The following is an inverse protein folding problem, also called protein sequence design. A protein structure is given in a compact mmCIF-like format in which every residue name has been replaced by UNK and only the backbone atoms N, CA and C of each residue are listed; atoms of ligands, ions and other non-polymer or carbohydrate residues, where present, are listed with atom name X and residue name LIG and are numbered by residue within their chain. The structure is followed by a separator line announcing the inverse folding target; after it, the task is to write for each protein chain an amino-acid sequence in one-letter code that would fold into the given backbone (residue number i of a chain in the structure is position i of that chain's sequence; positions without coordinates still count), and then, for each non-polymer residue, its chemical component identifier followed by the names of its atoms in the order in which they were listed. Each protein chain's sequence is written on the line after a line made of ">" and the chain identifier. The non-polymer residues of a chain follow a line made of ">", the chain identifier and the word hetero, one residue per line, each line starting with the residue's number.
data_IF_174704819620
#
_entry.id   IF_174704819620
#
_cell.length_a   1.000
_cell.length_b   1.000
_cell.length_c   1.000
_cell.angle_alpha   90.00
_cell.angle_beta   90.00
_cell.angle_gamma   90.00
#
_symmetry.space_group_name_H-M   'P 1'
#
loop_
_entity.id
_entity.type
_entity.pdbx_description
1 polymer ?
#
# COMPACT_ATOMS: atom_id res chain seq x y z
N UNK A 1 40.01 64.30 39.96
CA UNK A 1 38.94 64.38 39.32
C UNK A 1 39.43 63.24 38.22
N UNK A 2 39.22 62.25 37.96
CA UNK A 2 38.11 61.11 38.30
C UNK A 2 39.30 59.99 37.57
N UNK A 3 39.01 58.80 38.64
CA UNK A 3 39.93 57.26 37.72
C UNK A 3 38.77 57.23 37.44
N UNK A 4 39.24 56.30 36.26
CA UNK A 4 38.66 55.11 35.38
C UNK A 4 39.35 53.82 35.54
N UNK A 5 38.34 52.79 35.89
CA UNK A 5 38.65 51.57 36.19
C UNK A 5 38.25 50.76 34.91
N UNK A 6 39.15 49.98 34.47
CA UNK A 6 38.25 49.53 32.89
C UNK A 6 37.93 47.75 33.70
N UNK A 7 36.69 47.53 34.04
CA UNK A 7 36.24 45.92 34.27
C UNK A 7 35.97 45.08 32.83
N UNK A 8 37.00 43.98 32.91
CA UNK A 8 37.19 43.27 31.87
C UNK A 8 35.48 41.97 31.94
N UNK A 9 35.49 41.72 30.69
CA UNK A 9 33.72 40.87 30.79
C UNK A 9 34.28 39.55 30.27
N UNK A 10 33.44 38.83 31.11
CA UNK A 10 34.07 36.92 31.02
C UNK A 10 33.13 36.48 29.68
N UNK A 11 33.99 35.56 28.89
CA UNK A 11 33.58 34.92 27.65
C UNK A 11 32.28 33.78 28.22
N UNK A 12 31.21 33.80 28.19
CA UNK A 12 30.24 33.09 28.05
C UNK A 12 30.42 31.20 27.32
N UNK A 13 30.90 30.29 27.55
CA UNK A 13 30.72 29.02 26.17
C UNK A 13 29.30 28.99 26.36
N UNK A 14 29.21 28.83 24.97
CA UNK A 14 27.70 28.32 24.25
C UNK A 14 27.86 26.63 24.15
N UNK A 15 27.67 25.83 25.12
CA UNK A 15 27.84 24.46 25.02
C UNK A 15 26.69 23.90 23.79
N UNK A 16 27.37 23.27 23.03
CA UNK A 16 26.96 22.61 21.70
C UNK A 16 26.14 21.46 22.15
N UNK A 17 24.69 21.70 22.95
CA UNK A 17 23.48 20.47 22.75
C UNK A 17 23.60 19.58 21.88
N UNK A 18 23.61 18.67 21.68
CA UNK A 18 23.69 17.26 20.51
C UNK A 18 22.11 17.36 20.53
N UNK A 19 21.62 17.74 20.44
CA UNK A 19 19.47 17.46 19.60
C UNK A 19 19.44 16.07 19.07
N UNK A 20 20.01 14.81 19.77
CA UNK A 20 19.06 13.74 19.35
C UNK A 20 17.36 13.71 19.50
N UNK A 21 17.77 13.44 17.72
CA UNK A 21 15.63 12.53 17.40
C UNK A 21 16.01 11.57 17.79
N UNK A 22 14.37 11.06 18.56
CA UNK A 22 14.17 9.30 18.51
C UNK A 22 12.80 9.30 17.85
N UNK A 23 13.26 8.45 16.81
CA UNK A 23 11.74 7.88 15.97
C UNK A 23 11.31 6.79 16.98
N UNK A 24 9.74 7.17 17.60
CA UNK A 24 9.21 6.59 18.27
C UNK A 24 7.97 5.91 17.32
N UNK A 25 8.11 4.50 16.59
CA UNK A 25 7.13 3.79 16.49
C UNK A 25 5.66 3.19 17.24
N UNK A 26 4.71 4.02 16.57
CA UNK A 26 3.65 3.08 17.55
C UNK A 26 2.53 2.22 17.04
N UNK A 27 2.85 0.92 16.96
CA UNK A 27 1.61 0.50 16.17
C UNK A 27 0.38 1.20 16.30
N UNK A 28 -0.39 1.74 15.20
CA UNK A 28 -2.06 1.64 15.26
C UNK A 28 -2.67 0.54 14.99
N UNK A 29 -3.41 0.60 15.59
CA UNK A 29 -4.76 -1.36 15.11
C UNK A 29 -5.43 -0.64 14.59
N UNK A 30 -5.26 0.45 13.65
CA UNK A 30 -6.36 1.16 12.34
C UNK A 30 -5.02 0.79 11.58
N UNK A 31 -5.90 -0.24 10.54
CA UNK A 31 -5.47 -0.34 8.79
C UNK A 31 -5.40 0.88 8.02
N UNK A 32 -4.40 1.65 8.78
CA UNK A 32 -4.23 2.64 7.52
C UNK A 32 -2.54 2.46 7.28
N UNK A 33 -2.75 2.59 5.92
CA UNK A 33 -1.27 2.25 5.45
C UNK A 33 -0.67 3.58 4.98
N UNK A 34 -1.00 4.95 5.51
CA UNK A 34 -0.49 5.84 5.75
C UNK A 34 -0.39 6.10 7.52
N UNK A 35 0.25 5.07 7.98
CA UNK A 35 1.26 5.12 8.83
C UNK A 35 2.68 6.24 8.80
N UNK A 36 2.26 6.99 8.02
CA UNK A 36 3.44 8.21 8.23
C UNK A 36 3.90 8.57 8.93
N UNK A 37 4.70 7.70 10.07
CA UNK A 37 5.00 8.55 11.25
C UNK A 37 5.68 9.59 11.00
N UNK A 38 5.33 10.91 11.09
CA UNK A 38 5.95 12.36 11.32
C UNK A 38 5.20 12.96 12.88
N UNK A 39 5.32 12.09 14.07
CA UNK A 39 5.53 12.08 14.99
C UNK A 39 6.52 13.16 15.60
N UNK A 40 7.02 14.48 15.38
CA UNK A 40 7.91 15.26 16.40
C UNK A 40 7.64 15.19 17.63
N UNK A 41 8.15 14.43 18.17
CA UNK A 41 7.93 14.52 19.50
C UNK A 41 9.01 15.45 19.93
N UNK A 42 8.78 16.96 20.35
CA UNK A 42 9.41 17.24 21.12
C UNK A 42 8.84 17.87 22.47
N UNK A 43 9.44 16.84 23.06
CA UNK A 43 9.35 16.69 24.68
C UNK A 43 10.88 17.05 25.50
N UNK A 44 11.24 17.92 26.12
CA UNK A 44 12.56 18.02 26.67
C UNK A 44 12.24 17.08 27.80
N UNK A 45 13.39 16.24 28.30
CA UNK A 45 13.25 15.26 29.17
C UNK A 45 12.72 13.82 28.78
N UNK A 46 13.49 13.10 27.97
CA UNK A 46 13.71 11.45 28.29
C UNK A 46 14.43 11.21 29.18
N UNK A 47 14.27 10.81 30.13
CA UNK A 47 14.67 10.11 31.14
C UNK A 47 15.53 8.65 29.79
N UNK A 48 16.78 8.59 30.63
CA UNK A 48 17.40 7.60 29.62
C UNK A 48 17.38 6.47 30.13
N UNK A 49 16.04 5.75 29.64
CA UNK A 49 15.87 3.39 29.95
C UNK A 49 16.40 3.54 28.93
N UNK A 50 17.22 2.67 28.83
CA UNK A 50 18.26 1.49 27.95
C UNK A 50 17.05 1.38 26.91
N UNK A 51 16.06 1.51 26.26
CA UNK A 51 15.60 0.62 25.29
C UNK A 51 16.34 0.81 24.18
N UNK A 52 17.42 -0.19 23.89
CA UNK A 52 17.60 -1.19 22.94
C UNK A 52 16.83 -1.07 22.33
N UNK A 53 17.03 -0.31 20.85
CA UNK A 53 16.28 -0.37 20.05
C UNK A 53 16.64 -1.25 18.74
N UNK A 54 16.01 -2.40 18.93
CA UNK A 54 16.33 -3.70 18.23
C UNK A 54 16.40 -3.33 16.73
N UNK A 55 17.43 -3.99 15.79
CA UNK A 55 17.40 -3.78 14.68
C UNK A 55 16.03 -3.67 13.82
N UNK A 56 15.84 -2.41 13.26
CA UNK A 56 14.85 -2.23 12.64
C UNK A 56 13.60 -3.45 11.93
N UNK A 57 12.30 -4.10 12.34
CA UNK A 57 11.83 -5.25 11.87
C UNK A 57 12.02 -5.35 10.25
N UNK A 58 12.80 -6.09 9.87
CA UNK A 58 13.34 -7.05 8.47
C UNK A 58 12.17 -7.29 8.16
N UNK A 59 11.08 -6.25 6.83
CA UNK A 59 10.16 -6.38 6.24
C UNK A 59 10.25 -7.81 5.47
N UNK A 60 10.22 -9.20 5.96
CA UNK A 60 10.06 -9.82 4.73
C UNK A 60 9.10 -9.66 3.36
N UNK A 61 9.43 -9.31 2.45
CA UNK A 61 8.18 -9.12 1.34
C UNK A 61 7.79 -10.74 1.22
N UNK A 62 5.83 -10.58 1.62
CA UNK A 62 5.65 -12.02 1.37
C UNK A 62 5.13 -11.87 0.19
N UNK A 63 5.13 -13.30 -0.55
CA UNK A 63 4.71 -13.12 -1.54
C UNK A 63 3.23 -12.97 -2.05
N UNK A 64 3.60 -12.37 -3.71
CA UNK A 64 1.67 -11.99 -3.87
C UNK A 64 0.85 -13.15 -3.80
N UNK A 65 -0.33 -12.70 -3.53
CA UNK A 65 -1.54 -13.75 -3.78
C UNK A 65 -2.02 -13.67 -5.40
N UNK A 66 -2.65 -14.84 -6.03
CA UNK A 66 -3.18 -14.78 -7.37
C UNK A 66 -4.56 -14.75 -6.70
N UNK A 67 -5.48 -14.23 -8.18
CA UNK A 67 -6.83 -14.40 -8.16
C UNK A 67 -7.59 -15.43 -7.64
N UNK A 68 -6.80 -16.69 -7.32
CA UNK A 68 -7.36 -17.87 -6.74
C UNK A 68 -7.47 -18.18 -5.50
N UNK A 69 -6.08 -17.80 -5.15
CA UNK A 69 -6.18 -17.46 -2.82
C UNK A 69 -7.35 -16.42 -3.31
N UNK A 70 -7.31 -15.04 -3.80
CA UNK A 70 -8.83 -14.29 -2.97
C UNK A 70 -9.84 -14.50 -3.15
N UNK A 71 -10.46 -15.34 -4.41
CA UNK A 71 -11.40 -16.41 -4.30
C UNK A 71 -11.65 -17.14 -3.45
N UNK A 72 -10.61 -18.03 -2.64
CA UNK A 72 -10.81 -19.01 -1.47
C UNK A 72 -11.11 -18.04 -0.44
N UNK A 73 -10.54 -16.76 -0.47
CA UNK A 73 -11.12 -16.41 1.10
C UNK A 73 -12.80 -15.59 1.04
N UNK A 74 -13.54 -14.99 -0.22
CA UNK A 74 -14.14 -14.62 0.10
C UNK A 74 -15.49 -15.61 -0.17
N UNK A 75 -15.21 -16.96 -0.81
CA UNK A 75 -15.78 -18.22 -0.79
C UNK A 75 -16.49 -18.50 0.42
N UNK A 76 -17.46 -19.50 0.22
CA UNK A 76 -17.85 -19.66 1.37
C UNK A 76 -17.71 -21.24 1.95
N UNK A 77 -16.60 -21.76 1.44
CA UNK A 77 -16.25 -23.24 1.57
C UNK A 77 -14.75 -23.22 1.96
N UNK A 78 -14.34 -24.07 3.12
CA UNK A 78 -13.59 -24.21 3.52
C UNK A 78 -12.65 -23.39 5.04
N UNK A 79 -11.50 -23.86 4.96
CA UNK A 79 -10.54 -23.06 6.00
C UNK A 79 -10.17 -21.49 5.21
N UNK A 80 -10.52 -20.35 5.30
CA UNK A 80 -10.23 -18.88 5.29
C UNK A 80 -9.07 -18.52 6.17
N UNK A 81 -7.71 -17.44 5.68
CA UNK A 81 -6.95 -17.46 6.07
C UNK A 81 -6.87 -15.54 6.45
N UNK A 82 -7.76 -15.23 5.65
CA UNK A 82 -8.06 -13.68 6.11
C UNK A 82 -9.11 -13.92 6.94
N UNK A 83 -9.53 -13.14 8.30
CA UNK A 83 -11.22 -12.92 8.44
C UNK A 83 -11.72 -12.27 7.87
N UNK A 84 -13.12 -11.91 7.88
CA UNK A 84 -13.93 -10.89 7.80
C UNK A 84 -13.74 -9.49 7.93
N UNK A 85 -13.20 -9.42 9.22
CA UNK A 85 -12.85 -7.85 9.08
C UNK A 85 -12.14 -7.22 8.32
N UNK A 86 -10.20 -8.26 8.10
CA UNK A 86 -9.14 -8.05 7.47
C UNK A 86 -10.01 -7.81 5.96
N UNK A 87 -10.96 -8.58 5.58
CA UNK A 87 -11.39 -8.45 4.40
C UNK A 87 -12.26 -7.44 4.22
N UNK A 88 -12.81 -7.01 4.96
CA UNK A 88 -13.76 -5.69 5.17
C UNK A 88 -12.80 -4.64 5.09
N UNK A 89 -11.69 -4.72 6.06
CA UNK A 89 -10.79 -3.33 6.11
C UNK A 89 -9.60 -3.40 4.57
N UNK A 90 -9.64 -4.37 3.80
CA UNK A 90 -9.67 -4.65 2.02
C UNK A 90 -10.02 -4.10 0.73
N UNK A 91 -11.20 -4.26 1.21
CA UNK A 91 -12.36 -3.76 0.14
C UNK A 91 -13.06 -2.56 0.42
N UNK A 92 -12.69 -1.98 2.09
CA UNK A 92 -12.82 -0.59 2.46
C UNK A 92 -11.76 0.35 1.58
N UNK A 93 -10.38 -0.10 1.57
CA UNK A 93 -9.31 0.58 0.87
C UNK A 93 -9.50 0.34 -0.52
N UNK A 94 -9.71 -0.58 -0.79
CA UNK A 94 -9.64 -1.10 -2.44
C UNK A 94 -10.96 0.03 -2.90
N UNK A 95 -11.88 0.64 -2.47
CA UNK A 95 -13.02 1.47 -3.16
C UNK A 95 -12.96 2.81 -3.19
N UNK A 96 -12.28 2.74 -2.25
CA UNK A 96 -11.63 4.43 -2.03
C UNK A 96 -10.65 4.78 -2.73
N UNK A 97 -9.99 4.16 -3.56
CA UNK A 97 -8.43 4.46 -4.45
C UNK A 97 -8.76 3.69 -5.60
N UNK A 98 -9.93 2.84 -5.92
CA UNK A 98 -10.15 1.90 -7.24
C UNK A 98 -11.46 3.31 -7.91
N UNK A 99 -10.84 3.79 -9.30
CA UNK A 99 -12.30 4.00 -10.17
C UNK A 99 -13.23 2.89 -10.52
N UNK A 100 -12.41 1.64 -10.71
CA UNK A 100 -13.42 0.62 -11.43
C UNK A 100 -13.90 0.02 -10.63
N UNK A 101 -13.65 -0.35 -9.08
CA UNK A 101 -14.20 -0.61 -7.88
C UNK A 101 -14.99 0.29 -6.87
N UNK A 102 -14.93 1.47 -7.26
CA UNK A 102 -15.57 2.23 -6.67
C UNK A 102 -17.16 1.70 -5.86
N UNK A 103 -18.31 1.12 -6.71
CA UNK A 103 -19.41 0.54 -6.44
C UNK A 103 -19.63 -0.33 -5.20
N UNK A 104 -18.49 -0.99 -4.76
CA UNK A 104 -18.00 -1.79 -3.88
C UNK A 104 -18.82 -0.75 -2.31
N UNK A 105 -19.69 -1.62 -1.36
CA UNK A 105 -19.90 -0.95 -0.22
C UNK A 105 -18.79 -1.04 0.90
N UNK A 106 -17.41 -1.79 0.97
CA UNK A 106 -17.14 -1.68 1.42
C UNK A 106 -17.05 -2.81 2.76
N UNK A 107 -18.08 -3.34 2.65
CA UNK A 107 -18.67 -5.10 3.69
C UNK A 107 -18.55 -5.80 2.59
N UNK A 108 -17.66 -6.91 3.53
CA UNK A 108 -17.86 -8.21 3.29
C UNK A 108 -18.72 -8.69 2.62
N UNK A 109 -19.71 -8.98 3.53
CA UNK A 109 -20.58 -9.34 3.49
C UNK A 109 -22.20 -9.00 2.26
N UNK A 110 -21.78 -7.47 2.25
CA UNK A 110 -22.64 -6.81 1.19
C UNK A 110 -21.83 -7.34 -0.19
N UNK A 111 -20.76 -7.06 -0.12
CA UNK A 111 -20.08 -7.14 -1.66
C UNK A 111 -19.21 -8.50 -1.80
N UNK A 112 -19.73 -9.69 -1.16
CA UNK A 112 -19.23 -10.71 -1.45
C UNK A 112 -19.47 -11.33 -3.28
N UNK A 113 -20.72 -11.21 -3.60
CA UNK A 113 -21.13 -11.96 -4.56
C UNK A 113 -20.79 -10.98 -5.56
N UNK A 114 -20.93 -9.56 -5.81
CA UNK A 114 -19.62 -8.65 -6.58
C UNK A 114 -18.20 -9.14 -6.87
N UNK A 115 -17.93 -9.66 -5.64
CA UNK A 115 -16.43 -9.83 -5.65
C UNK A 115 -16.05 -10.84 -6.09
N UNK A 116 -16.73 -12.23 -5.82
CA UNK A 116 -17.01 -13.18 -5.99
C UNK A 116 -16.73 -13.42 -7.89
N UNK A 117 -18.04 -12.75 -8.15
CA UNK A 117 -18.27 -12.70 -9.95
C UNK A 117 -17.21 -11.81 -10.18
N UNK A 118 -16.42 -10.86 -10.11
CA UNK A 118 -15.31 -10.72 -10.56
C UNK A 118 -14.16 -11.66 -10.55
N UNK A 119 -14.03 -11.98 -9.40
CA UNK A 119 -12.44 -13.01 -9.28
C UNK A 119 -12.88 -14.35 -9.92
N UNK A 120 -13.73 -14.42 -10.62
CA UNK A 120 -14.20 -15.62 -11.43
C UNK A 120 -15.91 -15.41 -12.01
N UNK A 121 -15.29 -14.93 -12.90
CA UNK A 121 -16.39 -14.62 -13.91
C UNK A 121 -16.97 -15.49 -14.56
N UNK A 122 -18.67 -15.75 -14.90
CA UNK A 122 -18.72 -16.77 -15.48
C UNK A 122 -18.87 -17.14 -16.80
N UNK A 123 -18.39 -15.78 -17.76
CA UNK A 123 -17.85 -15.82 -19.45
C UNK A 123 -16.69 -15.69 -18.86
N UNK A 124 -15.58 -16.49 -19.09
CA UNK A 124 -13.93 -16.45 -18.94
C UNK A 124 -13.65 -15.95 -20.36
N UNK A 125 -14.97 -15.97 -21.95
CA UNK A 125 -14.60 -15.31 -23.52
C UNK A 125 -14.39 -13.64 -23.04
N UNK A 126 -14.81 -12.73 -21.82
CA UNK A 126 -14.83 -11.69 -21.79
C UNK A 126 -13.87 -10.86 -21.47
N UNK A 127 -12.61 -10.36 -21.70
CA UNK A 127 -11.44 -9.71 -21.68
C UNK A 127 -11.65 -8.81 -20.92
N UNK A 128 -12.56 -8.23 -20.94
CA UNK A 128 -12.84 -6.59 -19.96
C UNK A 128 -13.25 -7.29 -18.34
N UNK A 129 -13.54 -8.48 -17.94
CA UNK A 129 -14.25 -9.68 -16.76
C UNK A 129 -12.37 -9.99 -16.94
N UNK A 130 -11.47 -10.51 -17.55
CA UNK A 130 -10.59 -10.87 -17.03
C UNK A 130 -9.31 -9.75 -16.61
N UNK A 131 -9.41 -8.76 -17.23
CA UNK A 131 -8.59 -7.60 -16.74
C UNK A 131 -9.22 -7.22 -15.37
N UNK A 132 -10.48 -7.23 -15.56
CA UNK A 132 -11.07 -6.81 -13.77
C UNK A 132 -10.89 -8.03 -13.17
N UNK A 133 -10.36 -9.01 -12.78
CA UNK A 133 -10.15 -10.47 -12.22
C UNK A 133 -9.31 -10.09 -11.60
N UNK A 134 -8.27 -9.76 -12.44
CA UNK A 134 -6.80 -9.66 -12.08
C UNK A 134 -6.19 -8.33 -11.27
N UNK A 135 -6.71 -6.91 -11.61
CA UNK A 135 -6.65 -5.75 -11.20
C UNK A 135 -7.26 -5.89 -9.73
N UNK A 136 -8.52 -6.52 -9.60
CA UNK A 136 -9.28 -6.92 -8.22
C UNK A 136 -8.30 -7.48 -6.94
N UNK A 137 -7.56 -8.40 -7.90
CA UNK A 137 -6.42 -9.20 -7.53
C UNK A 137 -5.32 -8.32 -6.55
N UNK A 138 -4.93 -7.36 -7.33
CA UNK A 138 -3.56 -6.62 -7.20
C UNK A 138 -4.10 -5.78 -6.22
N UNK A 139 -5.10 -4.91 -6.69
CA UNK A 139 -5.74 -4.08 -5.19
C UNK A 139 -5.85 -4.76 -3.64
N UNK A 140 -6.13 -6.30 -3.75
CA UNK A 140 -6.58 -6.72 -2.64
C UNK A 140 -4.55 -7.32 -1.93
N UNK A 141 -3.72 -7.40 -2.83
CA UNK A 141 -2.28 -7.75 -2.61
C UNK A 141 -1.87 -7.14 -1.72
N UNK A 142 -2.30 -5.18 -2.68
CA UNK A 142 -1.60 -3.77 -1.71
C UNK A 142 -2.33 -3.40 -0.72
N UNK A 143 -3.81 -3.99 -0.49
CA UNK A 143 -4.86 -3.55 0.86
C UNK A 143 -4.12 -4.66 1.58
N UNK A 144 -3.87 -5.79 1.88
CA UNK A 144 -3.24 -6.68 2.69
C UNK A 144 -1.81 -6.76 2.76
N UNK A 145 -0.93 -5.96 2.29
CA UNK A 145 0.63 -5.45 2.32
C UNK A 145 1.19 -6.42 2.02
N UNK A 146 0.70 -7.25 0.88
CA UNK A 146 1.71 -8.47 0.08
C UNK A 146 2.77 -7.60 -0.99
N UNK A 147 1.90 -6.24 -1.62
CA UNK A 147 2.65 -5.63 -2.71
C UNK A 147 2.97 -4.36 -2.03
N UNK A 148 3.60 -3.58 -1.95
CA UNK A 148 4.22 -1.92 -2.05
C UNK A 148 3.47 -1.53 -3.50
N UNK A 149 2.64 -0.16 -2.90
CA UNK A 149 1.94 0.66 -3.98
C UNK A 149 3.52 1.21 -4.93
N UNK A 150 4.62 1.81 -3.76
CA UNK A 150 5.69 2.27 -4.71
C UNK A 150 6.78 1.60 -5.22
N UNK A 151 6.70 0.12 -4.81
CA UNK A 151 7.48 -1.10 -5.65
C UNK A 151 8.16 -0.70 -6.90
N UNK A 152 8.88 -0.53 -6.98
CA UNK A 152 10.01 -0.16 -8.30
C UNK A 152 9.58 -1.36 -9.06
N UNK A 153 9.52 -1.67 -10.58
CA UNK A 153 9.24 -2.84 -11.43
C UNK A 153 9.91 -2.12 -12.67
N UNK A 154 10.18 -2.97 -13.25
CA UNK A 154 10.68 -3.07 -15.08
C UNK A 154 9.66 -3.81 -15.86
N UNK A 155 8.94 -3.73 -16.73
CA UNK A 155 8.38 -3.99 -17.78
C UNK A 155 9.10 -4.51 -19.04
N UNK A 156 9.60 -5.25 -19.87
CA UNK A 156 9.75 -5.07 -21.16
C UNK A 156 8.97 -4.57 -21.86
N UNK A 157 9.27 -3.41 -22.31
CA UNK A 157 8.57 -2.83 -23.78
C UNK A 157 8.36 -3.65 -24.69
N UNK A 158 8.65 -5.05 -25.01
CA UNK A 158 8.27 -5.38 -26.23
C UNK A 158 7.20 -6.59 -26.24
N UNK A 159 6.98 -6.84 -24.52
CA UNK A 159 6.04 -7.56 -23.83
C UNK A 159 4.73 -6.59 -23.58
N UNK A 160 5.05 -5.17 -23.01
CA UNK A 160 4.23 -4.74 -22.22
C UNK A 160 3.65 -3.15 -22.69
N UNK A 161 2.60 -2.76 -23.67
CA UNK A 161 2.18 -0.95 -24.22
C UNK A 161 2.14 -1.03 -22.26
N UNK A 162 3.55 -0.03 -22.21
CA UNK A 162 3.24 0.85 -20.73
C UNK A 162 4.77 1.35 -20.40
N UNK A 163 4.13 2.41 -19.94
CA UNK A 163 5.39 3.57 -19.20
C UNK A 163 5.35 3.17 -17.99
N UNK A 164 4.73 2.56 -17.12
CA UNK A 164 5.09 2.62 -15.51
C UNK A 164 5.92 2.03 -15.07
N UNK A 165 6.48 2.81 -13.86
CA UNK A 165 7.65 2.44 -13.56
C UNK A 165 7.81 2.01 -11.64
N UNK A 166 6.49 1.87 -11.67
CA UNK A 166 5.66 1.54 -10.42
C UNK A 166 4.72 0.48 -10.10
N UNK A 167 4.11 -0.22 -9.11
CA UNK A 167 3.35 -1.27 -9.32
C UNK A 167 1.92 0.21 -9.42
N UNK A 168 2.15 1.27 -8.67
CA UNK A 168 1.05 2.28 -8.73
C UNK A 168 0.55 2.92 -10.13
N UNK A 169 1.60 3.15 -10.86
CA UNK A 169 1.61 3.72 -12.19
C UNK A 169 0.77 2.61 -13.37
N UNK A 170 1.44 1.36 -12.92
CA UNK A 170 0.61 0.49 -13.40
C UNK A 170 -0.89 -0.12 -13.34
N UNK A 171 -1.18 -0.05 -12.04
CA UNK A 171 -2.73 0.03 -11.67
C UNK A 171 -3.01 1.57 -11.80
N UNK A 172 -2.78 2.47 -11.98
CA UNK A 172 -3.34 3.70 -12.90
C UNK A 172 -3.43 3.34 -14.15
N UNK A 173 -2.38 3.26 -14.94
CA UNK A 173 -2.96 2.94 -16.10
C UNK A 173 -3.83 1.49 -16.93
N UNK A 174 -3.78 0.45 -15.83
CA UNK A 174 -5.28 -0.30 -16.49
C UNK A 174 -6.27 0.36 -15.82
N UNK A 175 -6.54 0.84 -14.37
CA UNK A 175 -7.72 1.53 -14.28
C UNK A 175 -8.43 2.45 -15.70
N UNK A 176 -7.24 3.02 -15.90
CA UNK A 176 -7.48 4.15 -17.19
C UNK A 176 -8.12 2.95 -18.62
N UNK A 177 -7.45 2.46 -18.81
CA UNK A 177 -7.70 1.23 -19.84
C UNK A 177 -9.16 0.65 -19.35
N UNK A 178 -9.66 -0.03 -18.40
CA UNK A 178 -11.13 -0.28 -18.17
C UNK A 178 -12.07 0.65 -17.99
N UNK A 179 -11.88 1.88 -17.54
CA UNK A 179 -12.42 2.72 -17.46
C UNK A 179 -13.10 3.19 -19.17
N UNK A 180 -12.46 3.14 -19.71
CA UNK A 180 -12.42 3.57 -21.13
C UNK A 180 -13.01 2.72 -22.19
N UNK A 181 -14.69 3.48 -22.43
CA UNK A 181 -15.52 2.56 -23.15
C UNK A 181 -15.07 2.11 -24.73
N UNK A 182 -14.52 2.41 -24.94
CA UNK A 182 -13.72 2.46 -26.00
C UNK A 182 -12.23 1.53 -26.43
N UNK A 183 -12.11 1.33 -25.04
CA UNK A 183 -10.87 -0.23 -24.99
C UNK A 183 -11.08 -0.98 -26.24
N UNK A 184 -10.08 -1.90 -26.40
CA UNK A 184 -10.00 -2.57 -27.70
C UNK A 184 -9.87 -3.62 -26.56
N UNK A 185 -9.65 -5.21 -27.03
CA UNK A 185 -9.34 -6.73 -26.48
C UNK A 185 -8.05 -6.97 -26.30
N UNK A 186 -7.34 -6.39 -27.29
CA UNK A 186 -5.62 -6.13 -26.96
C UNK A 186 -5.23 -5.43 -26.19
N UNK A 187 -5.72 -3.79 -25.83
CA UNK A 187 -5.49 -3.48 -24.47
C UNK A 187 -5.90 -3.96 -23.58
N UNK A 188 -6.69 -4.60 -23.27
CA UNK A 188 -7.57 -4.86 -21.84
C UNK A 188 -6.55 -6.64 -21.67
N UNK A 189 -6.39 -6.96 -22.56
CA UNK A 189 -5.50 -8.67 -22.18
C UNK A 189 -3.96 -8.00 -22.19
N UNK A 190 -3.69 -6.62 -22.09
CA UNK A 190 -1.69 -6.25 -21.91
C UNK A 190 -2.55 -5.93 -20.65
N UNK A 191 -3.65 -5.74 -20.22
CA UNK A 191 -3.93 -4.39 -18.70
C UNK A 191 -4.32 -6.39 -17.75
N UNK A 192 -4.69 -7.35 -18.67
CA UNK A 192 -4.89 -8.50 -18.28
C UNK A 192 -3.24 -8.94 -17.26
N UNK A 193 -2.54 -9.35 -18.74
CA UNK A 193 -1.25 -9.90 -18.64
C UNK A 193 0.00 -9.20 -17.86
N UNK A 194 -0.44 -7.98 -17.74
CA UNK A 194 -0.04 -7.01 -16.45
C UNK A 194 0.27 -6.98 -15.02
N UNK A 195 -1.11 -7.21 -14.75
CA UNK A 195 -1.56 -7.46 -13.44
C UNK A 195 -1.87 -8.96 -13.22
N UNK A 196 -1.69 -9.79 -14.13
CA UNK A 196 -0.98 -11.46 -13.89
C UNK A 196 0.16 -11.67 -13.30
N UNK A 197 1.08 -11.11 -13.87
CA UNK A 197 2.70 -10.65 -14.04
C UNK A 197 2.78 -10.34 -12.61
N UNK A 198 2.00 -9.56 -12.28
CA UNK A 198 2.37 -8.61 -10.33
C UNK A 198 2.02 -9.62 -9.25
N UNK A 199 0.57 -10.26 -9.95
CA UNK A 199 -0.07 -11.42 -9.20
C UNK A 199 1.15 -12.45 -8.76
N UNK A 200 1.98 -12.45 -9.41
CA UNK A 200 2.74 -13.52 -9.68
C UNK A 200 4.50 -13.46 -9.45
N UNK A 201 4.14 -12.20 -8.91
CA UNK A 201 6.11 -12.13 -8.84
C UNK A 201 6.75 -12.76 -7.79
#
# INVERSE_FOLDING_TARGET
>A
MITFFKRGVPSQLVGAGTRSAILAFTASDNSSWIGKVLGYVVGSSLSASDKVLGPAPTLVPTKPRTPGYWKHQFGGKGKHKETDPQLTGYLNDTKNRSGVFAGLTGNVDADRDAVLVTLKPDDSSIMLDKAKKHLLAMWLNIASGKIDWYLPMTFDPADFDTTATTVGEAIEQAESVILNAAATDAELENVKDMMDMLNNL
#
